data_IF_781938652406
#
_entry.id   IF_781938652406
#
_cell.length_a   1.000
_cell.length_b   1.000
_cell.length_c   1.000
_cell.angle_alpha   90.00
_cell.angle_beta   90.00
_cell.angle_gamma   90.00
#
_symmetry.space_group_name_H-M   'P 1'
#
loop_
_entity.id
_entity.type
_entity.pdbx_description
1 polymer ?
#
# COMPACT_ATOMS: atom_id res chain seq x y z
N UNK A 1 -4.14 7.82 16.47
CA UNK A 1 -3.88 7.34 15.21
C UNK A 1 -4.86 6.07 14.97
N UNK A 2 -5.55 6.06 13.59
CA UNK A 2 -6.72 5.18 13.00
C UNK A 2 -5.70 4.19 12.55
N UNK A 3 -4.66 4.47 11.95
CA UNK A 3 -3.74 3.18 11.16
C UNK A 3 -2.85 2.67 11.91
N UNK A 4 -2.30 1.44 12.24
CA UNK A 4 -1.08 1.15 12.38
C UNK A 4 0.24 1.33 12.47
N UNK A 5 1.12 1.52 12.78
CA UNK A 5 2.50 1.27 12.49
C UNK A 5 3.12 1.11 10.77
N UNK A 6 3.37 1.98 10.55
CA UNK A 6 3.68 1.77 8.67
C UNK A 6 2.68 1.59 7.96
N UNK A 7 1.26 2.06 8.21
CA UNK A 7 0.26 2.37 7.19
C UNK A 7 -0.54 3.56 7.13
N UNK A 8 -0.38 4.21 6.09
CA UNK A 8 -1.65 5.81 5.87
C UNK A 8 -2.48 5.49 5.91
N UNK A 9 -3.38 6.43 6.78
CA UNK A 9 -4.74 6.74 6.33
C UNK A 9 -5.08 7.67 5.31
N UNK A 10 -6.06 7.14 4.61
CA UNK A 10 -6.25 7.82 3.12
C UNK A 10 -8.08 7.55 3.23
N UNK A 11 -8.28 8.53 3.46
CA UNK A 11 -10.10 8.45 3.86
C UNK A 11 -10.53 7.22 4.86
N UNK A 12 -11.78 6.31 4.62
CA UNK A 12 -11.88 5.48 5.36
C UNK A 12 -10.32 4.24 5.55
N UNK A 13 -9.77 4.07 4.18
CA UNK A 13 -8.87 3.11 4.52
C UNK A 13 -7.06 3.46 4.91
N UNK A 14 -6.59 2.15 5.41
CA UNK A 14 -5.77 2.06 5.42
C UNK A 14 -4.78 1.63 4.61
N UNK A 15 -3.80 2.43 3.98
CA UNK A 15 -2.93 1.62 3.14
C UNK A 15 -0.94 1.64 3.29
N UNK A 16 -0.61 0.43 2.64
CA UNK A 16 0.51 0.61 2.75
C UNK A 16 1.22 -0.11 1.65
N UNK A 17 2.23 0.49 1.04
CA UNK A 17 3.34 0.11 -0.03
C UNK A 17 4.20 -1.09 0.62
N UNK A 18 3.82 -2.48 -0.33
CA UNK A 18 5.43 -3.56 0.05
C UNK A 18 6.10 -3.26 -1.47
N UNK A 19 7.05 -3.15 -1.41
CA UNK A 19 7.93 -3.04 -2.15
C UNK A 19 8.75 -4.28 -3.23
N UNK A 20 8.20 -5.48 -2.00
CA UNK A 20 8.85 -6.82 -2.61
C UNK A 20 8.56 -7.18 -4.28
N UNK A 21 9.30 -7.87 -4.82
CA UNK A 21 9.10 -7.86 -6.42
C UNK A 21 8.23 -9.71 -5.86
N UNK A 22 7.01 -9.61 -5.72
CA UNK A 22 6.26 -11.71 -5.64
C UNK A 22 5.48 -11.59 -6.34
N UNK A 23 5.14 -12.77 -7.16
CA UNK A 23 3.88 -12.95 -7.56
C UNK A 23 2.60 -12.97 -7.20
N UNK A 24 1.57 -12.27 -7.70
CA UNK A 24 0.21 -11.94 -6.82
C UNK A 24 -0.07 -12.77 -6.38
N UNK A 25 0.00 -14.56 -6.10
CA UNK A 25 -0.87 -14.45 -5.12
C UNK A 25 0.01 -14.46 -3.38
N UNK A 26 1.45 -14.64 -4.16
CA UNK A 26 2.24 -14.27 -2.65
C UNK A 26 1.73 -13.03 -1.90
N UNK A 27 1.99 -11.37 -3.18
CA UNK A 27 1.30 -10.32 -2.31
C UNK A 27 -0.03 -10.87 -1.72
N UNK A 28 -1.14 -11.40 -1.93
CA UNK A 28 -2.17 -11.77 -1.18
C UNK A 28 -1.99 -11.98 -0.37
N UNK A 29 -0.91 -13.62 -0.19
CA UNK A 29 -0.81 -14.07 0.98
C UNK A 29 -0.14 -13.02 1.97
N UNK A 30 0.92 -12.25 1.92
CA UNK A 30 1.46 -11.18 2.26
C UNK A 30 0.72 -10.35 2.78
N UNK A 31 -0.37 -9.78 2.35
CA UNK A 31 -1.46 -8.48 2.41
C UNK A 31 -2.51 -9.62 4.14
N UNK A 32 -2.49 -10.09 3.46
CA UNK A 32 -3.31 -11.53 4.40
C UNK A 32 -3.20 -11.82 5.91
N UNK A 33 -1.53 -11.79 5.88
CA UNK A 33 -1.05 -11.92 6.81
C UNK A 33 -0.88 -10.67 7.72
N UNK A 34 -1.14 -9.46 7.43
CA UNK A 34 -1.24 -8.36 8.14
C UNK A 34 -2.48 -7.92 8.63
N UNK A 35 -3.90 -8.71 8.01
CA UNK A 35 -5.17 -8.91 8.40
C UNK A 35 -5.24 -8.04 7.83
N UNK A 36 -5.21 -7.86 6.59
CA UNK A 36 -5.12 -7.14 5.04
C UNK A 36 -5.39 -7.45 3.94
N UNK A 37 -5.90 -7.00 2.82
CA UNK A 37 -6.31 -7.52 1.17
C UNK A 37 -5.26 -6.85 0.66
N UNK A 38 -5.19 -7.10 -0.49
CA UNK A 38 -4.15 -6.23 -2.00
C UNK A 38 -5.62 -5.27 -2.34
N UNK A 39 -5.11 -3.80 -2.15
CA UNK A 39 -5.71 -2.80 -1.89
C UNK A 39 -6.60 -2.27 -3.52
N UNK A 40 -7.42 -2.13 -3.31
CA UNK A 40 -8.61 -2.02 -3.93
C UNK A 40 -8.56 -0.27 -3.73
N UNK A 41 -7.80 0.30 -5.34
CA UNK A 41 -7.91 1.77 -5.58
C UNK A 41 -9.74 2.10 -5.92
N UNK A 42 -10.44 2.88 -5.27
CA UNK A 42 -11.59 2.88 -5.65
C UNK A 42 -12.05 4.77 -5.44
N UNK A 43 -10.94 5.06 -5.53
CA UNK A 43 -11.29 6.75 -5.22
C UNK A 43 -9.56 7.72 -5.70
N UNK A 44 -10.23 8.96 -6.14
CA UNK A 44 -8.64 9.76 -6.62
C UNK A 44 -7.73 9.96 -5.38
N UNK A 45 -8.20 9.74 -4.12
CA UNK A 45 -7.14 10.61 -3.05
C UNK A 45 -6.28 8.70 -3.04
N UNK A 46 -6.77 7.91 -2.89
CA UNK A 46 -6.00 6.53 -2.73
C UNK A 46 -4.69 6.30 -4.12
N UNK A 47 -5.56 7.01 -5.39
CA UNK A 47 -4.36 6.39 -6.34
C UNK A 47 -3.67 7.78 -6.32
N UNK A 48 -3.77 9.24 -6.10
CA UNK A 48 -3.19 9.96 -5.97
C UNK A 48 -1.93 9.67 -4.61
N UNK A 49 -2.36 8.96 -3.63
CA UNK A 49 -1.26 8.85 -2.65
C UNK A 49 -0.03 7.49 -2.85
N UNK A 50 -0.94 6.60 -3.60
CA UNK A 50 -0.06 5.59 -4.13
C UNK A 50 0.89 5.72 -5.77
N UNK A 51 0.70 7.35 -6.06
CA UNK A 51 1.30 7.41 -6.98
C UNK A 51 2.72 8.30 -6.09
N UNK A 52 2.44 9.23 -5.11
CA UNK A 52 3.48 9.63 -4.43
C UNK A 52 4.44 8.63 -3.66
N UNK A 53 3.47 7.69 -3.56
CA UNK A 53 4.53 6.45 -2.65
C UNK A 53 5.07 5.75 -3.53
N UNK A 54 4.95 5.34 -4.89
CA UNK A 54 5.95 4.68 -5.52
C UNK A 54 6.82 5.48 -6.19
N UNK A 55 6.69 6.78 -6.88
CA UNK A 55 7.80 8.20 -6.93
C UNK A 55 8.47 8.18 -5.86
N UNK A 56 8.56 8.10 -4.38
CA UNK A 56 9.27 8.09 -3.51
C UNK A 56 10.05 6.86 -3.51
N UNK A 57 9.74 5.87 -3.51
CA UNK A 57 10.01 4.38 -3.60
C UNK A 57 11.45 4.64 -4.98
N UNK A 58 10.98 4.59 -5.81
CA UNK A 58 11.92 4.73 -6.99
C UNK A 58 12.95 6.02 -7.21
N UNK A 59 12.62 6.93 -6.32
CA UNK A 59 13.87 7.83 -5.99
C UNK A 59 14.74 7.34 -5.19
N UNK A 60 14.46 6.60 -3.97
CA UNK A 60 15.41 5.87 -2.87
C UNK A 60 16.07 4.45 -3.57
N UNK A 61 15.79 3.86 -4.71
CA UNK A 61 16.42 3.23 -5.45
C UNK A 61 17.57 3.45 -6.04
N UNK A 62 17.12 4.80 -6.33
CA UNK A 62 18.26 5.60 -6.92
C UNK A 62 19.59 5.94 -6.40
#
# INVERSE_FOLDING_TARGET
>A
HLCGEGWSQVGDACLRLNSSKESYDNAQHYCKNLDGNIASLTSARQVDFILDELQKYQLQER
#
